data_IF_054863297861
#
_entry.id   IF_054863297861
#
_cell.length_a   1.000
_cell.length_b   1.000
_cell.length_c   1.000
_cell.angle_alpha   90.00
_cell.angle_beta   90.00
_cell.angle_gamma   90.00
#
_symmetry.space_group_name_H-M   'P 1'
#
loop_
_entity.id
_entity.type
_entity.pdbx_description
1 polymer ?
#
# COMPACT_ATOMS: atom_id res chain seq x y z
N UNK A 1 -18.66 -0.85 16.77
CA UNK A 1 -19.08 -0.83 16.03
C UNK A 1 -18.10 -0.80 14.89
N UNK A 2 -18.09 -1.21 13.70
CA UNK A 2 -17.28 -1.82 12.68
C UNK A 2 -16.96 -1.30 12.10
N UNK A 3 -14.72 -0.87 11.84
CA UNK A 3 -14.21 -0.04 10.90
C UNK A 3 -13.58 -0.33 9.80
N UNK A 4 -13.95 0.87 9.15
CA UNK A 4 -13.07 0.67 7.74
C UNK A 4 -11.85 1.03 7.66
N UNK A 5 -10.89 0.56 6.97
CA UNK A 5 -9.55 0.53 7.09
C UNK A 5 -9.22 0.09 5.69
N UNK A 6 -8.35 1.07 4.77
CA UNK A 6 -7.96 1.05 3.65
C UNK A 6 -6.22 0.64 3.95
N UNK A 7 -5.50 -0.07 3.00
CA UNK A 7 -4.24 -0.27 2.43
C UNK A 7 -3.86 0.71 0.82
N UNK A 8 -3.45 1.53 0.43
CA UNK A 8 -3.24 2.43 -0.33
C UNK A 8 -1.75 2.30 -0.75
N UNK A 9 -1.77 2.23 -2.07
CA UNK A 9 -0.15 2.00 -3.02
C UNK A 9 -0.15 2.66 -4.27
N UNK A 10 0.69 3.73 -4.36
CA UNK A 10 0.89 4.55 -5.22
C UNK A 10 2.29 4.27 -5.65
N UNK A 11 2.99 4.24 -7.31
CA UNK A 11 4.43 3.62 -7.20
C UNK A 11 4.52 4.57 -8.61
N UNK A 12 5.16 5.63 -8.64
CA UNK A 12 5.98 6.40 -9.88
C UNK A 12 7.26 5.66 -9.96
N UNK A 13 8.18 5.70 -9.57
CA UNK A 13 9.54 5.52 -9.29
C UNK A 13 9.95 3.84 -8.96
N UNK A 14 10.11 3.24 -10.32
CA UNK A 14 10.35 1.52 -10.26
C UNK A 14 12.08 1.50 -10.83
N UNK A 15 12.26 0.40 -10.32
CA UNK A 15 13.55 0.06 -10.78
C UNK A 15 14.43 0.13 -12.27
N UNK A 16 15.15 1.34 -12.47
CA UNK A 16 15.03 2.15 -14.11
C UNK A 16 15.39 1.17 -15.23
N UNK A 17 16.17 -0.38 -14.70
CA UNK A 17 16.67 -1.11 -15.41
C UNK A 17 15.48 -2.23 -15.73
N UNK A 18 13.97 -2.32 -15.67
CA UNK A 18 13.28 -2.63 -15.75
C UNK A 18 12.10 -2.22 -16.12
N UNK A 19 11.78 -1.33 -15.85
CA UNK A 19 10.46 -0.50 -15.70
C UNK A 19 10.87 1.36 -16.15
N UNK A 20 9.80 1.98 -16.73
CA UNK A 20 9.67 2.83 -17.32
C UNK A 20 9.01 4.08 -16.14
N UNK A 21 9.75 4.59 -15.65
CA UNK A 21 8.55 5.35 -14.76
C UNK A 21 7.33 6.24 -14.34
N UNK A 22 6.52 6.07 -13.96
CA UNK A 22 4.90 6.57 -13.99
C UNK A 22 4.92 8.10 -13.59
N UNK A 23 4.08 8.61 -13.95
CA UNK A 23 3.93 10.43 -13.68
C UNK A 23 2.87 10.43 -12.67
N UNK A 24 1.79 9.58 -12.28
CA UNK A 24 0.26 10.18 -11.80
C UNK A 24 0.31 8.85 -10.73
N UNK A 25 0.83 7.51 -10.62
CA UNK A 25 0.06 6.65 -9.85
C UNK A 25 0.44 6.95 -8.22
N UNK A 26 1.42 8.19 -7.71
CA UNK A 26 1.72 8.44 -6.44
C UNK A 26 -0.01 9.34 -6.12
N UNK A 27 0.17 10.05 -7.10
CA UNK A 27 -1.15 11.16 -7.24
C UNK A 27 -2.34 10.63 -7.32
N UNK A 28 -2.50 9.25 -7.74
CA UNK A 28 -4.17 8.64 -7.70
C UNK A 28 -4.26 7.79 -6.55
N UNK A 29 -2.85 7.41 -5.76
CA UNK A 29 -2.97 7.26 -4.36
C UNK A 29 -3.17 8.26 -3.11
N UNK A 30 -3.03 9.23 -3.51
CA UNK A 30 -2.94 10.48 -2.73
C UNK A 30 -4.21 10.75 -2.64
N UNK A 31 -5.25 10.85 -4.04
CA UNK A 31 -6.49 11.52 -4.23
C UNK A 31 -7.16 10.21 -3.66
N UNK A 32 -6.93 9.04 -3.72
CA UNK A 32 -7.90 7.67 -3.46
C UNK A 32 -7.63 7.86 -1.51
N UNK A 33 -6.63 8.05 -1.03
CA UNK A 33 -6.39 8.14 0.85
C UNK A 33 -7.21 9.32 1.17
N UNK A 34 -6.73 10.17 0.36
CA UNK A 34 -7.58 12.09 0.61
C UNK A 34 -9.03 11.61 0.84
N UNK A 35 -9.87 11.18 -0.49
CA UNK A 35 -11.24 10.58 -0.44
C UNK A 35 -11.08 9.33 0.55
N UNK A 36 -10.53 8.23 1.33
CA UNK A 36 -10.72 7.73 2.01
C UNK A 36 -11.20 8.58 3.73
N UNK A 37 -9.87 9.13 3.91
CA UNK A 37 -10.58 9.69 5.10
C UNK A 37 -11.36 11.00 4.99
N UNK A 38 -11.17 11.87 4.04
CA UNK A 38 -12.14 13.53 4.30
C UNK A 38 -14.11 12.63 3.90
N UNK A 39 -14.01 11.98 2.67
CA UNK A 39 -15.13 11.70 2.51
C UNK A 39 -15.77 10.14 3.43
N UNK A 40 -15.06 9.52 2.90
CA UNK A 40 -15.51 8.21 3.64
C UNK A 40 -15.62 7.34 4.74
N UNK A 41 -15.08 8.55 5.50
CA UNK A 41 -14.78 8.50 7.01
C UNK A 41 -13.79 7.39 7.37
N UNK A 42 -12.92 6.99 7.05
CA UNK A 42 -12.29 5.75 6.93
C UNK A 42 -11.65 6.02 8.53
N UNK A 43 -11.49 5.04 9.19
CA UNK A 43 -10.62 5.28 10.60
C UNK A 43 -9.24 5.44 10.10
N UNK A 44 -8.84 4.44 9.51
CA UNK A 44 -7.39 4.19 9.65
C UNK A 44 -6.86 4.07 7.94
N UNK A 45 -5.93 4.58 7.61
CA UNK A 45 -5.31 4.31 5.69
C UNK A 45 -3.92 3.75 6.25
N UNK A 46 -3.21 2.65 5.78
CA UNK A 46 -1.90 2.82 5.52
C UNK A 46 -1.58 3.14 4.04
N UNK A 47 -0.57 4.09 3.96
CA UNK A 47 -0.63 4.79 2.80
C UNK A 47 1.02 4.31 2.53
N UNK A 48 1.33 3.91 0.91
CA UNK A 48 2.98 3.22 0.50
C UNK A 48 3.30 4.21 -0.69
N UNK A 49 4.29 4.97 -0.94
CA UNK A 49 4.74 5.53 -1.89
C UNK A 49 5.86 5.58 -2.26
N UNK A 50 6.63 6.06 -3.23
CA UNK A 50 8.17 6.36 -3.36
C UNK A 50 8.73 6.95 -2.41
N UNK A 51 8.53 8.05 -1.62
CA UNK A 51 9.07 8.79 -0.44
C UNK A 51 8.55 9.43 0.29
N UNK A 52 7.95 8.38 1.13
CA UNK A 52 7.19 8.81 2.17
C UNK A 52 7.89 7.94 3.69
N UNK A 53 8.03 8.88 4.77
CA UNK A 53 8.33 8.48 6.04
C UNK A 53 7.73 7.28 6.67
N UNK A 54 8.34 6.68 7.18
CA UNK A 54 7.66 5.31 8.04
C UNK A 54 6.12 5.81 8.84
N UNK A 55 4.92 4.66 8.59
CA UNK A 55 4.25 4.67 9.49
C UNK A 55 4.72 4.51 10.82
N UNK A 56 4.31 5.21 11.90
CA UNK A 56 4.71 4.65 13.83
C UNK A 56 3.20 4.41 13.72
N UNK A 57 3.37 3.04 14.52
CA UNK A 57 2.33 2.51 15.22
C UNK A 57 2.27 3.03 16.37
N UNK A 58 1.17 2.96 17.66
CA UNK A 58 1.24 3.33 18.84
C UNK A 58 1.88 3.09 20.00
N UNK A 59 3.01 1.88 19.00
CA UNK A 59 4.24 1.34 20.08
C UNK A 59 5.21 1.56 19.94
N UNK A 60 5.43 2.25 19.01
CA UNK A 60 6.77 3.19 18.30
C UNK A 60 7.40 1.78 17.07
N UNK A 61 6.30 1.30 16.78
CA UNK A 61 7.09 0.11 15.87
C UNK A 61 6.74 1.49 14.20
N UNK A 62 7.87 1.04 14.01
CA UNK A 62 7.69 2.11 12.51
C UNK A 62 7.53 0.89 11.35
N UNK A 63 6.70 1.28 10.68
CA UNK A 63 6.61 0.21 9.32
C UNK A 63 7.08 1.12 8.24
N UNK A 64 8.24 0.63 7.22
CA UNK A 64 8.67 1.48 6.09
C UNK A 64 7.40 1.62 5.03
N UNK A 65 7.54 2.54 4.09
CA UNK A 65 6.97 2.99 3.28
C UNK A 65 6.94 2.91 1.84
N UNK A 66 8.28 3.12 1.47
CA UNK A 66 8.83 2.61 0.24
C UNK A 66 8.29 0.93 -0.17
N UNK A 67 7.38 0.73 -1.54
CA UNK A 67 7.03 -0.53 -1.37
C UNK A 67 7.77 -1.22 -2.34
N UNK A 68 8.56 -1.48 -1.40
CA UNK A 68 9.64 -2.78 -2.16
C UNK A 68 8.86 -4.11 -1.94
N UNK A 69 9.00 -5.07 -2.39
CA UNK A 69 8.72 -6.48 -2.29
C UNK A 69 8.79 -7.05 -0.54
N UNK A 70 9.89 -6.68 -0.35
CA UNK A 70 10.20 -6.63 0.75
C UNK A 70 9.29 -6.19 2.39
N UNK A 71 9.12 -4.98 1.85
CA UNK A 71 8.38 -3.76 3.18
C UNK A 71 6.88 -4.64 2.92
N UNK A 72 6.42 -4.83 1.73
CA UNK A 72 5.01 -4.86 1.59
C UNK A 72 4.27 -6.23 1.96
N UNK A 73 5.59 -7.63 1.98
CA UNK A 73 5.20 -8.74 2.31
C UNK A 73 5.51 -8.80 3.73
N UNK A 74 6.25 -8.06 4.46
CA UNK A 74 6.57 -8.02 5.72
C UNK A 74 5.74 -7.14 6.51
N UNK A 75 4.78 -6.04 5.73
CA UNK A 75 3.53 -5.15 6.14
C UNK A 75 2.50 -6.38 6.55
N UNK A 76 2.37 -7.01 5.50
CA UNK A 76 1.41 -7.91 5.01
C UNK A 76 1.11 -8.87 6.02
N UNK A 77 2.10 -9.68 6.27
CA UNK A 77 2.62 -10.92 7.06
C UNK A 77 2.48 -10.14 8.46
N UNK A 78 2.96 -9.10 9.48
CA UNK A 78 2.57 -8.20 10.64
C UNK A 78 1.24 -8.62 10.84
N UNK A 79 0.88 -7.78 9.87
CA UNK A 79 -0.92 -6.96 10.21
C UNK A 79 -1.94 -8.10 10.18
N UNK A 80 -1.68 -8.73 9.20
CA UNK A 80 -2.56 -10.07 8.99
C UNK A 80 -2.48 -11.21 9.64
N UNK A 81 -1.21 -11.55 10.10
CA UNK A 81 -1.06 -12.82 10.44
C UNK A 81 -0.72 -12.72 12.06
N UNK A 82 0.71 -12.22 12.20
CA UNK A 82 1.04 -12.10 13.36
C UNK A 82 0.34 -11.61 14.58
N UNK A 83 -0.04 -10.08 13.90
CA UNK A 83 -1.09 -9.18 14.52
C UNK A 83 -1.78 -8.95 13.83
N UNK A 84 -3.01 -9.31 13.59
CA UNK A 84 -4.59 -9.05 13.28
C UNK A 84 -4.84 -7.62 14.02
N UNK A 85 -4.88 -6.71 12.91
CA UNK A 85 -5.60 -5.33 13.45
C UNK A 85 -7.47 -5.00 12.97
N UNK A 86 -7.81 -6.06 11.89
CA UNK A 86 -8.92 -6.45 11.63
C UNK A 86 -9.83 -7.06 12.99
N UNK A 87 -10.76 -7.04 13.05
CA UNK A 87 -11.70 -7.30 13.67
C UNK A 87 -13.18 -8.05 13.26
N UNK A 88 -13.93 -9.19 13.38
CA UNK A 88 -14.81 -9.74 12.53
C UNK A 88 -16.10 -8.21 12.53
N UNK A 89 -16.35 -8.03 10.95
CA UNK A 89 -17.03 -7.09 10.54
C UNK A 89 -16.65 -6.24 9.99
N UNK A 90 -15.09 -5.69 10.67
CA UNK A 90 -14.53 -4.84 10.08
C UNK A 90 -13.90 -4.90 8.29
N UNK A 91 -14.27 -3.74 7.81
CA UNK A 91 -14.31 -3.60 6.09
C UNK A 91 -12.51 -3.34 5.77
N UNK A 92 -11.71 -3.94 4.94
CA UNK A 92 -10.48 -3.47 4.39
C UNK A 92 -10.72 -3.02 3.06
N UNK A 93 -10.23 -2.15 2.41
CA UNK A 93 -9.88 -1.97 1.30
C UNK A 93 -8.55 -1.62 0.58
N UNK A 94 -8.47 -2.64 -0.82
CA UNK A 94 -7.11 -2.08 -1.23
C UNK A 94 -7.37 -1.30 -2.34
N UNK A 95 -6.08 -0.83 -2.50
CA UNK A 95 -6.05 0.37 -3.82
C UNK A 95 -4.73 0.44 -3.75
N UNK A 96 -4.23 -0.15 -5.72
CA UNK A 96 -2.86 0.03 -6.02
C UNK A 96 -3.31 0.76 -7.63
N UNK A 97 -2.32 1.76 -7.15
CA UNK A 97 -1.53 2.13 -9.30
C UNK A 97 -0.46 2.17 -8.87
N UNK A 98 0.09 1.71 -10.10
CA UNK A 98 1.46 1.38 -10.43
C UNK A 98 1.25 0.07 -11.47
N UNK A 99 3.06 -0.27 -12.22
CA UNK A 99 2.75 -1.27 -13.03
C UNK A 99 2.49 -2.31 -13.05
N UNK A 100 1.58 -3.44 -13.44
CA UNK A 100 0.85 -4.10 -13.82
C UNK A 100 2.03 -5.31 -14.48
N UNK A 101 2.22 -6.33 -14.37
CA UNK A 101 2.67 -7.31 -15.41
C UNK A 101 2.04 -8.75 -15.55
N UNK A 102 1.69 -9.83 -16.56
CA UNK A 102 1.21 -10.96 -16.67
C UNK A 102 2.49 -12.08 -16.96
N UNK A 103 2.50 -12.74 -16.23
CA UNK A 103 3.66 -14.04 -16.20
C UNK A 103 3.26 -15.33 -15.54
N UNK A 104 3.32 -15.97 -16.62
CA UNK A 104 2.89 -17.53 -16.47
C UNK A 104 1.24 -17.50 -16.09
N UNK A 105 0.59 -16.84 -17.15
CA UNK A 105 -1.27 -17.08 -16.88
C UNK A 105 -1.48 -16.21 -15.12
N UNK A 106 -0.71 -15.78 -14.53
CA UNK A 106 -0.58 -14.66 -13.61
C UNK A 106 -0.43 -13.20 -13.53
N UNK A 107 -1.73 -12.49 -13.06
CA UNK A 107 -1.34 -10.95 -13.30
C UNK A 107 -0.60 -10.73 -12.01
N UNK A 108 0.41 -10.37 -11.87
CA UNK A 108 1.05 -9.54 -10.56
C UNK A 108 1.14 -7.81 -10.73
N UNK A 109 1.04 -7.44 -9.61
CA UNK A 109 1.33 -5.85 -9.10
C UNK A 109 2.79 -6.13 -8.94
N UNK A 110 3.41 -4.84 -9.24
CA UNK A 110 4.85 -4.99 -9.16
C UNK A 110 4.82 -3.92 -8.12
N UNK A 111 6.07 -4.39 -7.37
CA UNK A 111 6.76 -3.46 -6.50
C UNK A 111 7.75 -2.48 -6.60
N UNK A 112 8.25 -1.47 -6.31
CA UNK A 112 8.93 -0.77 -6.60
C UNK A 112 10.28 -1.24 -7.07
N UNK A 113 10.89 -2.32 -6.42
CA UNK A 113 12.52 -2.98 -6.82
C UNK A 113 11.79 -3.97 -7.69
N UNK A 114 11.00 -4.39 -8.37
CA UNK A 114 10.54 -5.79 -9.27
C UNK A 114 11.78 -5.78 -10.31
N UNK A 115 11.90 -6.96 -10.78
CA UNK A 115 12.88 -7.75 -11.67
C UNK A 115 12.33 -8.47 -12.67
#
# INVERSE_FOLDING_TARGET
MSKNWAIVIGINNYNPNNFTPLKYAKHDAECMKKFFLDDAKFEEVYFFSDDLPDIVLSKGKKIPTQPTYGNLISFLHDRFEKKPFLSSGDNCWFFFAGHGEQYDNRDYLMPQDAN
#
